data_IF_051838383427
#
_entry.id   IF_051838383427
#
_cell.length_a   1.000
_cell.length_b   1.000
_cell.length_c   1.000
_cell.angle_alpha   90.00
_cell.angle_beta   90.00
_cell.angle_gamma   90.00
#
_symmetry.space_group_name_H-M   'P 1'
#
loop_
_entity.id
_entity.type
_entity.pdbx_description
1 polymer ?
#
# COMPACT_ATOMS: atom_id res chain seq x y z
N UNK A 1 13.04 18.06 57.07
CA UNK A 1 11.95 17.98 56.21
C UNK A 1 12.43 18.58 54.90
N UNK A 2 13.30 19.16 54.75
CA UNK A 2 13.66 19.18 53.32
C UNK A 2 14.17 18.37 52.12
N UNK A 3 14.58 17.30 52.53
CA UNK A 3 15.04 15.74 52.02
C UNK A 3 13.61 15.33 50.47
N UNK A 4 12.29 15.55 51.39
CA UNK A 4 11.08 14.73 51.11
C UNK A 4 10.78 16.14 49.70
N UNK A 5 10.95 17.42 50.17
CA UNK A 5 10.18 18.28 49.13
C UNK A 5 11.53 18.18 47.44
N UNK A 6 12.81 17.84 48.12
CA UNK A 6 13.60 17.61 46.96
C UNK A 6 13.34 15.96 45.80
N UNK A 7 12.74 14.96 47.11
CA UNK A 7 12.22 13.63 46.18
C UNK A 7 11.38 14.15 45.09
N UNK A 8 9.66 14.89 45.87
CA UNK A 8 8.86 15.23 45.31
C UNK A 8 9.29 16.06 43.99
N UNK A 9 10.13 17.00 43.98
CA UNK A 9 10.92 17.96 42.83
C UNK A 9 11.15 16.93 41.47
N UNK A 10 12.26 15.54 42.21
CA UNK A 10 12.67 14.53 41.45
C UNK A 10 11.81 14.15 40.95
N UNK A 11 10.84 13.68 41.77
CA UNK A 11 9.53 12.32 41.09
C UNK A 11 9.09 13.31 39.72
N UNK A 12 8.76 14.83 40.21
CA UNK A 12 7.85 15.47 39.22
C UNK A 12 8.41 15.79 37.90
N UNK A 13 9.75 15.86 37.89
CA UNK A 13 10.94 16.38 36.79
C UNK A 13 10.73 14.76 35.91
N UNK A 14 10.91 13.74 36.60
CA UNK A 14 11.01 12.55 35.78
C UNK A 14 9.82 11.83 35.43
N UNK A 15 8.92 12.20 36.23
CA UNK A 15 7.39 12.07 35.82
C UNK A 15 6.85 12.81 34.30
N UNK A 16 7.43 14.09 34.39
CA UNK A 16 7.76 15.29 33.16
C UNK A 16 8.16 14.53 32.19
N UNK A 17 9.37 14.30 32.38
CA UNK A 17 10.39 13.94 31.26
C UNK A 17 9.78 12.40 30.64
N UNK A 18 9.40 11.60 31.73
CA UNK A 18 8.57 10.10 30.79
C UNK A 18 7.35 10.71 29.89
N UNK A 19 6.41 11.71 30.55
CA UNK A 19 5.54 12.02 29.67
C UNK A 19 5.88 12.99 28.13
N UNK A 20 6.79 13.57 28.16
CA UNK A 20 7.36 14.25 26.90
C UNK A 20 8.31 13.15 26.29
N UNK A 21 8.82 11.71 26.77
CA UNK A 21 9.21 11.51 25.53
C UNK A 21 8.07 10.28 25.39
N UNK A 22 7.42 10.14 25.75
CA UNK A 22 6.50 9.63 25.13
C UNK A 22 5.32 10.21 24.07
N UNK A 23 5.16 11.53 24.36
CA UNK A 23 5.02 12.51 23.25
C UNK A 23 5.39 12.01 22.02
N UNK A 24 6.79 12.71 21.94
CA UNK A 24 7.68 12.77 21.12
C UNK A 24 7.81 11.30 20.30
N UNK A 25 7.26 9.94 20.98
CA UNK A 25 7.93 8.77 20.36
C UNK A 25 6.04 8.52 19.88
N UNK A 26 5.38 9.67 20.35
CA UNK A 26 3.38 9.66 19.04
C UNK A 26 3.76 10.75 17.75
N UNK A 27 4.61 11.44 18.19
CA UNK A 27 4.70 12.62 17.18
C UNK A 27 5.90 12.41 15.94
N UNK A 28 6.49 11.18 15.65
CA UNK A 28 7.25 10.67 14.84
C UNK A 28 6.14 10.44 13.75
N UNK A 29 5.82 11.32 12.48
CA UNK A 29 5.31 10.50 11.42
C UNK A 29 5.82 9.79 11.08
N UNK A 30 5.07 8.59 11.25
CA UNK A 30 5.57 7.77 9.84
C UNK A 30 5.31 8.19 9.06
N UNK A 31 6.14 8.41 8.34
CA UNK A 31 5.62 9.17 6.82
C UNK A 31 4.91 7.87 6.03
N UNK A 32 3.57 7.49 6.02
CA UNK A 32 2.72 6.86 4.89
C UNK A 32 3.66 7.58 4.03
N UNK A 33 3.91 5.89 3.21
CA UNK A 33 4.45 5.99 1.67
C UNK A 33 3.67 6.45 0.80
N UNK A 34 3.03 7.72 0.32
CA UNK A 34 2.63 8.32 -0.34
C UNK A 34 2.94 7.95 -2.12
N UNK A 35 1.83 7.75 -3.11
CA UNK A 35 1.37 7.69 -3.84
C UNK A 35 2.89 8.75 -4.91
N UNK A 36 2.89 9.61 -4.47
CA UNK A 36 3.84 10.33 -4.76
C UNK A 36 5.44 10.28 -4.83
N UNK A 37 5.40 9.34 -3.62
CA UNK A 37 7.06 8.85 -3.36
C UNK A 37 7.43 7.26 -4.43
N UNK A 38 6.01 6.76 -4.76
CA UNK A 38 6.14 5.96 -5.80
C UNK A 38 6.56 6.45 -7.30
N UNK A 39 5.81 7.69 -7.38
CA UNK A 39 5.80 8.54 -8.57
C UNK A 39 7.53 8.57 -8.50
N UNK A 40 7.84 9.56 -7.86
CA UNK A 40 8.99 10.20 -7.70
C UNK A 40 10.25 8.80 -7.93
N UNK A 41 10.07 7.46 -7.43
CA UNK A 41 10.81 6.09 -7.69
C UNK A 41 10.98 5.71 -9.35
N UNK A 42 9.19 6.03 -10.07
CA UNK A 42 9.53 5.59 -11.18
C UNK A 42 10.12 6.22 -12.01
N UNK A 43 9.82 7.96 -11.69
CA UNK A 43 10.65 8.81 -12.51
C UNK A 43 12.05 8.34 -12.73
N UNK A 44 12.73 7.98 -11.53
CA UNK A 44 14.00 8.24 -11.44
C UNK A 44 14.12 6.88 -12.24
N UNK A 45 13.82 5.78 -11.74
CA UNK A 45 13.84 4.64 -12.28
C UNK A 45 13.65 4.54 -14.43
N UNK A 46 13.02 4.87 -14.31
CA UNK A 46 12.61 5.73 -16.33
C UNK A 46 14.01 6.69 -16.49
N UNK A 47 14.37 7.32 -15.74
CA UNK A 47 15.75 7.93 -16.30
C UNK A 47 16.60 6.95 -16.26
N UNK A 48 16.87 5.93 -15.31
CA UNK A 48 18.26 4.98 -15.14
C UNK A 48 18.44 4.03 -16.34
N UNK A 49 16.77 3.61 -16.59
CA UNK A 49 16.40 2.94 -18.20
C UNK A 49 17.16 3.50 -19.22
N UNK A 50 16.93 4.71 -19.27
CA UNK A 50 17.26 5.60 -20.65
C UNK A 50 18.94 5.52 -20.67
N UNK A 51 19.77 5.74 -19.36
CA UNK A 51 20.85 5.72 -19.54
C UNK A 51 22.19 4.12 -19.67
N UNK A 52 21.04 3.02 -19.20
CA UNK A 52 21.30 1.99 -19.53
C UNK A 52 21.25 1.33 -20.96
N UNK A 53 19.98 1.93 -21.51
CA UNK A 53 19.86 1.99 -22.91
C UNK A 53 20.86 2.37 -23.81
N UNK A 54 21.55 3.50 -23.86
CA UNK A 54 22.83 4.45 -24.34
C UNK A 54 24.31 3.38 -24.15
N UNK A 55 24.21 3.39 -22.87
CA UNK A 55 25.61 2.07 -22.64
C UNK A 55 25.38 1.10 -23.04
N UNK A 56 23.88 -0.17 -23.39
CA UNK A 56 23.83 -1.33 -24.09
C UNK A 56 24.54 -0.74 -25.53
N UNK A 57 23.94 0.49 -26.36
CA UNK A 57 24.97 0.42 -27.48
C UNK A 57 25.87 0.56 -28.12
N UNK A 58 26.63 1.20 -26.72
CA UNK A 58 27.65 1.49 -26.71
C UNK A 58 28.98 0.47 -26.78
N UNK A 59 28.44 -0.70 -25.49
CA UNK A 59 28.65 -1.71 -25.55
C UNK A 59 28.78 -2.57 -26.55
N UNK A 60 27.58 -2.48 -27.70
CA UNK A 60 27.77 -3.25 -28.73
C UNK A 60 28.50 -2.56 -29.95
N UNK A 61 28.17 -1.14 -30.06
CA UNK A 61 29.36 -0.97 -30.91
C UNK A 61 30.81 -1.06 -31.00
N UNK A 62 31.33 -1.02 -29.28
CA UNK A 62 32.40 -1.27 -29.34
C UNK A 62 32.86 -3.10 -29.45
N UNK A 63 31.92 -4.12 -29.14
CA UNK A 63 31.72 -5.42 -29.63
C UNK A 63 32.42 -5.43 -30.65
N UNK A 64 32.32 -4.74 -31.71
CA UNK A 64 32.35 -5.06 -33.63
C UNK A 64 34.20 -4.75 -33.72
N UNK A 65 34.49 -4.24 -32.60
CA UNK A 65 36.07 -3.87 -32.62
C UNK A 65 37.04 -4.44 -31.76
N UNK A 66 37.75 -5.95 -32.27
CA UNK A 66 39.01 -6.85 -31.18
C UNK A 66 39.41 -5.62 -30.83
N UNK A 67 40.47 -4.52 -31.58
CA UNK A 67 41.21 -3.28 -30.79
C UNK A 67 41.13 -2.95 -29.21
N UNK A 68 39.58 -3.11 -29.07
CA UNK A 68 39.19 -2.04 -27.77
C UNK A 68 38.58 -2.68 -26.45
N UNK A 69 39.33 -4.20 -25.74
CA UNK A 69 39.06 -4.37 -25.21
C UNK A 69 38.69 -4.26 -24.03
N UNK A 70 39.44 -2.85 -23.30
CA UNK A 70 39.86 -2.38 -22.07
C UNK A 70 38.50 -1.25 -22.13
N UNK A 71 38.11 -0.98 -23.25
CA UNK A 71 36.95 0.17 -23.54
C UNK A 71 35.93 -0.28 -23.08
N UNK A 72 35.53 -1.58 -23.73
CA UNK A 72 34.54 -2.36 -23.83
C UNK A 72 34.14 -3.32 -22.33
N UNK A 73 35.42 -3.12 -21.54
CA UNK A 73 35.51 -3.60 -19.87
C UNK A 73 34.84 -2.42 -19.50
N UNK A 74 35.68 -1.02 -19.74
CA UNK A 74 34.54 0.37 -19.23
C UNK A 74 33.33 0.33 -18.84
N UNK A 75 32.87 0.26 -20.48
CA UNK A 75 31.51 -0.04 -20.75
C UNK A 75 30.85 -0.99 -20.03
N UNK A 76 31.31 -1.87 -19.82
CA UNK A 76 30.55 -2.73 -19.31
C UNK A 76 30.46 -2.60 -18.06
N UNK A 77 31.79 -1.82 -17.30
CA UNK A 77 31.73 -1.85 -15.88
C UNK A 77 30.56 -1.08 -15.68
N UNK A 78 30.74 0.23 -16.40
CA UNK A 78 29.31 1.56 -16.49
C UNK A 78 27.75 0.60 -16.26
N UNK A 79 27.95 0.26 -17.20
CA UNK A 79 26.29 -0.81 -17.51
C UNK A 79 25.92 -1.55 -16.28
N UNK A 80 26.93 -2.34 -15.45
CA UNK A 80 26.72 -2.95 -14.43
C UNK A 80 26.28 -2.48 -12.76
N UNK A 81 27.19 -0.66 -12.36
CA UNK A 81 26.68 0.22 -12.09
C UNK A 81 25.49 0.56 -12.17
N UNK A 82 25.05 0.74 -13.27
CA UNK A 82 23.71 1.42 -13.54
C UNK A 82 22.44 0.22 -13.24
N UNK A 83 22.98 -1.06 -13.69
CA UNK A 83 21.93 -1.78 -13.65
C UNK A 83 21.75 -1.84 -11.91
N UNK A 84 22.63 -2.19 -11.27
CA UNK A 84 23.09 -2.36 -9.39
C UNK A 84 22.51 -0.90 -9.24
N UNK A 85 22.01 0.23 -9.56
CA UNK A 85 21.16 1.08 -9.20
C UNK A 85 19.86 0.72 -9.52
N UNK A 86 19.86 0.57 -11.06
CA UNK A 86 17.99 -0.06 -10.87
C UNK A 86 17.66 -0.78 -10.10
N UNK A 87 18.22 -1.95 -9.83
CA UNK A 87 17.73 -2.84 -9.13
C UNK A 87 17.76 -2.66 -7.60
N UNK A 88 18.99 -1.18 -7.16
CA UNK A 88 18.31 -1.08 -5.75
C UNK A 88 16.97 0.18 -5.48
N UNK A 89 16.50 0.97 -7.16
CA UNK A 89 15.58 1.53 -7.26
C UNK A 89 14.14 0.62 -6.96
N UNK A 90 14.08 -0.56 -8.40
CA UNK A 90 13.63 -1.44 -8.16
C UNK A 90 13.08 -2.03 -6.67
N UNK A 91 14.00 -2.34 -5.61
CA UNK A 91 13.47 -3.10 -4.21
C UNK A 91 13.30 -1.91 -3.07
N UNK A 92 13.73 -0.75 -3.21
CA UNK A 92 12.78 0.35 -2.73
C UNK A 92 11.65 0.42 -3.50
N UNK A 93 11.30 0.92 -4.28
CA UNK A 93 9.62 0.43 -4.80
C UNK A 93 8.86 -0.55 -4.49
N UNK A 94 9.19 -2.08 -4.18
CA UNK A 94 9.03 -2.96 -3.39
C UNK A 94 8.58 -2.78 -2.22
N UNK A 95 9.65 -2.24 -1.34
CA UNK A 95 9.44 -2.01 0.06
C UNK A 95 8.33 -1.02 0.13
N UNK A 96 8.08 -0.15 -0.80
CA UNK A 96 6.87 0.84 -0.70
C UNK A 96 5.48 0.70 -1.42
N UNK A 97 5.56 -0.48 -2.26
CA UNK A 97 4.52 -1.75 -2.49
C UNK A 97 3.86 -1.78 -1.12
N UNK A 98 4.99 -2.50 -0.13
CA UNK A 98 4.51 -3.97 1.21
C UNK A 98 3.97 -2.79 1.94
N UNK A 99 4.41 -1.93 1.91
CA UNK A 99 3.81 -0.68 3.29
C UNK A 99 2.07 -0.29 2.40
N UNK A 100 1.97 -0.19 1.31
CA UNK A 100 0.81 0.12 0.67
C UNK A 100 -0.44 -0.97 0.58
N UNK A 101 0.16 -1.97 0.13
CA UNK A 101 -0.35 -3.43 0.24
C UNK A 101 -1.09 -3.70 1.78
N UNK A 102 -0.32 -3.45 3.03
CA UNK A 102 -0.67 -3.75 4.08
C UNK A 102 -1.68 -2.81 4.53
N UNK A 103 -1.19 -0.96 4.67
CA UNK A 103 -2.46 -0.25 4.35
C UNK A 103 -3.61 -0.52 4.22
N UNK A 104 -3.73 -1.07 2.78
CA UNK A 104 -4.96 -1.27 2.26
C UNK A 104 -5.70 -2.28 2.09
N UNK A 105 -4.85 -3.64 2.74
CA UNK A 105 -5.26 -5.07 3.41
C UNK A 105 -6.28 -4.43 4.61
N UNK A 106 -5.29 -3.72 5.45
CA UNK A 106 -5.81 -3.17 6.97
C UNK A 106 -7.28 -1.90 6.42
N UNK A 107 -7.26 -1.60 5.76
CA UNK A 107 -8.61 -0.68 4.87
C UNK A 107 -9.69 -1.68 4.43
N UNK A 108 -9.45 -2.49 3.92
CA UNK A 108 -10.28 -3.49 3.17
C UNK A 108 -10.94 -4.29 4.59
N UNK A 109 -9.98 -5.21 5.08
CA UNK A 109 -10.43 -5.18 6.39
C UNK A 109 -11.43 -4.67 7.68
N UNK A 110 -11.32 -3.28 7.00
CA UNK A 110 -12.40 -2.46 8.58
C UNK A 110 -12.94 -2.27 7.34
N UNK A 111 -13.54 -2.09 6.30
CA UNK A 111 -14.47 -2.16 5.14
C UNK A 111 -14.79 -3.43 5.19
N UNK A 112 -15.38 -4.69 5.20
CA UNK A 112 -15.26 -5.60 5.32
C UNK A 112 -16.49 -5.79 6.45
N UNK A 113 -15.77 -5.34 7.78
CA UNK A 113 -15.99 -5.51 9.24
C UNK A 113 -17.48 -4.75 9.25
N UNK A 114 -17.02 -3.66 8.79
CA UNK A 114 -18.19 -2.37 8.74
C UNK A 114 -19.83 -2.79 7.80
N UNK A 115 -19.01 -3.61 6.50
CA UNK A 115 -20.19 -4.08 5.70
C UNK A 115 -21.13 -5.41 6.57
N UNK A 116 -19.85 -5.94 7.22
CA UNK A 116 -20.65 -7.16 7.83
C UNK A 116 -21.66 -6.74 8.99
N UNK A 117 -21.40 -5.97 9.58
CA UNK A 117 -21.98 -5.22 10.48
C UNK A 117 -23.71 -4.66 9.91
N UNK A 118 -23.09 -4.06 8.98
CA UNK A 118 -24.53 -3.34 8.49
C UNK A 118 -25.58 -4.40 7.74
N UNK A 119 -24.36 -5.55 7.15
CA UNK A 119 -25.51 -6.78 6.49
C UNK A 119 -26.36 -7.41 7.95
N UNK A 120 -25.61 -8.01 8.88
CA UNK A 120 -26.04 -8.27 10.18
C UNK A 120 -27.58 -7.69 10.61
N UNK A 121 -27.12 -6.25 10.63
CA UNK A 121 -28.33 -5.36 11.32
C UNK A 121 -29.82 -5.46 10.41
N UNK A 122 -29.29 -5.22 9.02
CA UNK A 122 -30.53 -5.93 7.78
C UNK A 122 -31.00 -6.95 7.73
N UNK A 123 -30.32 -8.32 8.15
CA UNK A 123 -30.65 -9.41 8.12
C UNK A 123 -31.56 -9.47 9.47
N UNK A 124 -31.50 -9.02 10.95
CA UNK A 124 -32.40 -8.81 11.93
C UNK A 124 -33.46 -7.97 11.58
N UNK A 125 -33.44 -7.14 10.55
CA UNK A 125 -34.47 -6.26 10.46
C UNK A 125 -35.58 -7.17 9.59
N UNK A 126 -35.22 -7.20 8.53
CA UNK A 126 -35.76 -8.22 7.98
C UNK A 126 -36.62 -9.91 8.28
N UNK A 127 -35.87 -10.04 9.17
CA UNK A 127 -36.36 -11.14 9.84
C UNK A 127 -37.30 -10.81 10.55
N UNK A 128 -37.46 -9.45 11.41
CA UNK A 128 -38.60 -9.25 12.63
C UNK A 128 -39.63 -8.77 11.39
N UNK A 129 -39.91 -8.15 10.04
CA UNK A 129 -40.80 -7.84 9.37
C UNK A 129 -41.29 -9.43 8.97
N UNK A 130 -40.65 -10.37 8.66
CA UNK A 130 -41.36 -11.41 8.20
C UNK A 130 -41.64 -11.93 9.19
N UNK A 131 -41.33 -12.23 10.69
CA UNK A 131 -42.25 -12.72 11.79
C UNK A 131 -43.00 -11.69 12.21
N UNK A 132 -43.45 -10.52 12.14
CA UNK A 132 -44.49 -9.84 12.39
C UNK A 132 -45.36 -10.12 11.46
N UNK A 133 -45.42 -11.01 10.13
CA UNK A 133 -46.14 -11.77 9.47
C UNK A 133 -46.72 -10.69 8.47
N UNK A 134 -48.08 -10.70 7.43
CA UNK A 134 -48.73 -10.28 6.75
C UNK A 134 -50.00 -8.65 7.40
N UNK A 135 -49.19 -8.59 8.84
CA UNK A 135 -50.03 -7.14 9.06
C UNK A 135 -49.39 -5.93 8.29
N UNK A 136 -49.53 -5.76 7.71
CA UNK A 136 -49.75 -4.24 6.69
C UNK A 136 -49.53 -3.37 8.09
N UNK A 137 -48.71 -2.85 7.64
CA UNK A 137 -48.36 -1.43 8.31
C UNK A 137 -49.80 -0.22 8.60
N UNK A 138 -50.67 -1.04 7.31
CA UNK A 138 -51.96 -0.04 7.19
C UNK A 138 -52.89 -0.30 7.87
N UNK A 139 -52.53 -1.96 8.60
CA UNK A 139 -53.51 -2.45 9.28
C UNK A 139 -52.97 -2.03 10.59
N UNK A 140 -51.91 -2.04 11.17
CA UNK A 140 -51.56 -1.38 12.28
C UNK A 140 -52.49 -0.25 12.84
N UNK A 141 -52.22 1.05 11.50
CA UNK A 141 -52.76 2.02 11.65
C UNK A 141 -54.34 2.12 11.56
N UNK A 142 -54.93 1.37 10.91
CA UNK A 142 -56.26 1.21 10.85
C UNK A 142 -56.99 0.86 12.35
N UNK A 143 -56.41 0.16 13.16
CA UNK A 143 -56.64 -0.53 14.32
C UNK A 143 -57.06 0.41 15.37
N UNK A 144 -56.45 2.26 14.53
CA UNK A 144 -56.51 2.41 15.81
C UNK A 144 -58.20 3.57 16.82
N UNK A 145 -58.01 3.30 17.56
CA UNK A 145 -59.59 3.52 18.38
C UNK A 145 -60.27 4.74 18.98
N UNK A 146 -59.17 5.81 18.46
CA UNK A 146 -59.14 7.22 18.61
C UNK A 146 -58.34 7.97 17.66
N UNK A 147 -58.71 9.59 17.57
CA UNK A 147 -57.78 10.20 16.52
C UNK A 147 -56.22 10.36 16.78
N UNK A 148 -56.45 10.46 18.65
CA UNK A 148 -54.74 10.28 18.76
C UNK A 148 -54.03 9.53 18.88
N UNK A 149 -54.39 8.58 18.78
CA UNK A 149 -53.78 7.00 18.52
C UNK A 149 -53.76 7.03 17.03
N UNK A 150 -54.48 7.09 16.18
CA UNK A 150 -53.89 6.99 14.49
C UNK A 150 -52.83 8.08 14.36
N UNK A 151 -52.45 8.91 14.82
CA UNK A 151 -51.90 9.84 14.80
C UNK A 151 -50.68 9.93 15.41
N UNK A 152 -50.22 9.55 16.88
CA UNK A 152 -49.22 8.44 17.16
C UNK A 152 -48.89 7.16 16.80
N UNK A 153 -49.84 6.27 15.76
CA UNK A 153 -49.36 5.05 15.01
C UNK A 153 -49.18 5.42 13.90
N UNK A 154 -49.55 7.13 13.18
CA UNK A 154 -48.80 7.27 12.04
C UNK A 154 -47.31 7.61 12.00
N UNK A 155 -47.14 8.45 12.97
CA UNK A 155 -45.71 8.81 13.81
C UNK A 155 -44.89 7.69 13.84
N UNK A 156 -45.64 6.65 14.76
CA UNK A 156 -44.11 4.93 14.83
C UNK A 156 -44.06 4.81 13.40
N UNK A 157 -45.18 4.62 12.62
CA UNK A 157 -44.90 4.18 10.93
C UNK A 157 -43.83 5.19 10.43
N UNK A 158 -43.78 6.46 10.36
CA UNK A 158 -42.85 7.14 9.77
C UNK A 158 -41.42 6.85 10.40
N UNK A 159 -41.31 6.61 11.40
CA UNK A 159 -40.14 6.54 12.31
C UNK A 159 -39.49 5.02 11.48
N UNK A 160 -40.45 4.00 11.57
CA UNK A 160 -39.97 2.82 10.96
C UNK A 160 -39.41 2.64 9.78
N UNK A 161 -40.14 3.46 9.15
CA UNK A 161 -40.05 3.84 7.72
C UNK A 161 -38.36 4.62 7.56
N UNK A 162 -38.23 5.11 8.20
CA UNK A 162 -37.59 6.17 7.98
C UNK A 162 -35.95 6.00 8.67
N UNK A 163 -36.08 5.02 9.35
CA UNK A 163 -35.25 3.81 9.71
C UNK A 163 -34.85 2.77 8.97
N UNK A 164 -35.93 2.06 8.39
CA UNK A 164 -35.58 1.24 7.62
C UNK A 164 -34.49 2.01 6.14
N UNK A 165 -35.37 3.11 5.58
CA UNK A 165 -34.33 3.62 4.60
C UNK A 165 -32.83 4.27 5.09
N UNK A 166 -32.58 4.55 6.11
CA UNK A 166 -31.42 4.53 7.06
C UNK A 166 -30.62 3.42 6.70
N UNK A 167 -30.99 2.50 7.14
CA UNK A 167 -30.45 1.34 6.89
C UNK A 167 -29.95 0.63 5.49
N UNK A 168 -30.84 0.80 4.81
CA UNK A 168 -30.79 0.48 3.70
C UNK A 168 -29.64 1.11 2.86
N UNK A 169 -29.75 2.60 3.33
CA UNK A 169 -28.63 3.53 2.99
C UNK A 169 -27.53 3.16 3.20
N UNK A 170 -26.89 3.10 4.43
CA UNK A 170 -25.98 2.76 5.32
C UNK A 170 -25.42 1.38 4.60
N UNK A 171 -25.92 0.30 4.57
CA UNK A 171 -25.92 -1.09 3.58
C UNK A 171 -25.28 -0.85 2.60
N UNK A 172 -25.76 0.01 1.56
CA UNK A 172 -25.25 0.45 0.38
C UNK A 172 -24.33 1.13 0.02
N UNK A 173 -23.73 2.55 0.88
CA UNK A 173 -22.34 2.83 1.37
C UNK A 173 -21.56 1.67 1.78
N UNK A 174 -21.97 0.71 2.32
CA UNK A 174 -20.84 0.00 2.94
C UNK A 174 -20.40 -0.72 2.28
N UNK A 175 -21.20 -1.44 1.29
CA UNK A 175 -20.84 -2.10 0.13
C UNK A 175 -20.14 -2.10 -0.97
N UNK A 176 -20.85 -0.19 -1.33
CA UNK A 176 -20.12 0.64 -2.68
C UNK A 176 -18.32 0.47 -1.87
N UNK A 177 -18.42 0.75 -0.66
CA UNK A 177 -17.08 1.35 0.03
C UNK A 177 -16.10 0.17 0.06
N UNK A 178 -16.70 -0.89 -0.08
CA UNK A 178 -15.80 -2.62 0.50
C UNK A 178 -15.67 -2.83 -0.97
N UNK A 179 -16.02 -2.77 -2.04
CA UNK A 179 -15.97 -2.32 -3.71
C UNK A 179 -14.97 -1.96 -3.96
N UNK A 180 -15.04 -0.56 -3.80
CA UNK A 180 -14.11 0.29 -3.66
C UNK A 180 -12.37 0.32 -3.18
N UNK A 181 -12.93 -0.49 -2.34
CA UNK A 181 -10.95 -0.42 -1.16
C UNK A 181 -10.48 -2.02 -1.95
N UNK A 182 -11.31 -2.66 -2.07
CA UNK A 182 -10.99 -4.37 -2.84
C UNK A 182 -10.52 -3.93 -4.11
N UNK A 183 -10.94 -2.41 -5.41
CA UNK A 183 -10.18 -2.62 -6.89
C UNK A 183 -9.23 -2.22 -6.12
N UNK A 184 -9.27 -1.10 -5.22
CA UNK A 184 -7.77 -0.33 -5.24
C UNK A 184 -6.72 -1.51 -4.65
N UNK A 185 -6.94 -2.08 -3.86
CA UNK A 185 -6.13 -3.38 -3.11
C UNK A 185 -5.95 -3.89 -4.56
N UNK A 186 -6.73 -4.33 -5.14
CA UNK A 186 -6.19 -5.72 -6.36
C UNK A 186 -5.53 -4.39 -7.28
N UNK A 187 -5.60 -3.59 -7.63
CA UNK A 187 -4.57 -2.68 -8.49
C UNK A 187 -2.65 -2.66 -8.29
N UNK A 188 -3.05 -2.31 -6.59
CA UNK A 188 -1.64 -2.29 -5.89
C UNK A 188 -1.19 -3.17 -5.98
N UNK A 189 -1.78 -4.49 -5.39
CA UNK A 189 -1.11 -5.83 -5.76
C UNK A 189 -0.52 -6.49 -7.00
N UNK A 190 -1.18 -5.84 -8.28
CA UNK A 190 -0.95 -6.66 -9.53
C UNK A 190 0.27 -5.24 -9.98
N UNK A 191 0.13 -4.15 -9.43
CA UNK A 191 1.55 -3.26 -10.07
C UNK A 191 2.68 -4.14 -8.84
N UNK A 192 2.92 -4.23 -7.90
CA UNK A 192 3.77 -4.92 -6.69
C UNK A 192 4.14 -6.03 -7.82
N UNK A 193 3.42 -7.01 -7.86
CA UNK A 193 3.95 -7.85 -8.84
C UNK A 193 4.53 -8.04 -10.09
N UNK A 194 3.90 -7.09 -10.48
CA UNK A 194 4.94 -6.59 -11.84
C UNK A 194 6.32 -6.21 -11.85
N UNK A 195 6.02 -4.98 -11.02
CA UNK A 195 7.55 -5.16 -10.14
C UNK A 195 8.96 -5.87 -9.69
N UNK A 196 8.00 -7.35 -9.24
CA UNK A 196 8.59 -8.46 -8.71
C UNK A 196 9.09 -8.85 -10.18
N UNK A 197 8.38 -9.64 -11.22
CA UNK A 197 8.57 -9.91 -12.15
C UNK A 197 10.04 -9.49 -12.83
N UNK A 198 9.64 -8.21 -13.28
CA UNK A 198 10.73 -6.91 -13.82
C UNK A 198 12.23 -7.07 -12.92
N UNK A 199 11.68 -7.35 -11.76
CA UNK A 199 13.39 -6.95 -11.10
C UNK A 199 14.00 -8.54 -10.95
N UNK A 200 13.25 -9.50 -10.97
CA UNK A 200 13.60 -10.99 -11.30
C UNK A 200 15.02 -10.93 -12.55
N UNK A 201 14.00 -10.75 -14.05
CA UNK A 201 14.35 -10.32 -15.19
C UNK A 201 15.96 -9.37 -14.85
N UNK A 202 15.70 -8.25 -14.14
CA UNK A 202 16.75 -7.74 -13.84
C UNK A 202 18.38 -7.99 -13.64
N UNK A 203 17.79 -9.26 -12.36
CA UNK A 203 18.94 -9.41 -11.20
C UNK A 203 19.98 -10.88 -12.46
N UNK A 204 18.58 -11.59 -13.11
CA UNK A 204 19.10 -12.24 -14.32
C UNK A 204 20.32 -11.52 -14.82
N UNK A 205 19.99 -10.54 -15.59
CA UNK A 205 20.78 -9.55 -16.41
C UNK A 205 22.31 -9.58 -16.02
N UNK A 206 21.76 -8.66 -14.85
CA UNK A 206 23.14 -8.32 -14.15
C UNK A 206 24.05 -9.57 -13.96
N UNK A 207 23.49 -10.67 -13.42
CA UNK A 207 24.42 -12.32 -13.10
C UNK A 207 24.99 -12.22 -14.77
N UNK A 208 24.41 -12.05 -15.93
CA UNK A 208 24.62 -12.53 -17.50
C UNK A 208 25.93 -11.20 -17.92
N UNK A 209 25.72 -9.95 -16.92
CA UNK A 209 26.71 -8.88 -17.63
C UNK A 209 27.80 -9.27 -16.29
N UNK A 210 27.79 -9.81 -15.64
CA UNK A 210 29.16 -9.84 -14.16
C UNK A 210 29.63 -10.82 -15.05
N UNK A 211 29.17 -12.01 -15.44
CA UNK A 211 29.83 -13.21 -16.21
C UNK A 211 30.69 -13.11 -17.46
N UNK A 212 29.87 -11.82 -18.26
CA UNK A 212 30.94 -11.32 -19.36
C UNK A 212 31.89 -10.53 -18.95
N UNK A 213 31.92 -10.14 -17.75
CA UNK A 213 32.64 -9.10 -17.40
C UNK A 213 34.24 -9.82 -17.10
N UNK A 214 33.94 -10.73 -16.33
CA UNK A 214 34.44 -11.65 -15.99
C UNK A 214 35.45 -12.40 -16.67
N UNK A 215 35.01 -12.78 -18.25
CA UNK A 215 34.96 -13.38 -19.19
C UNK A 215 36.49 -12.68 -19.80
N UNK A 216 35.84 -11.19 -20.28
CA UNK A 216 36.70 -10.07 -20.80
C UNK A 216 38.20 -10.00 -20.19
N UNK A 217 38.12 -10.05 -18.16
CA UNK A 217 39.51 -9.93 -17.59
C UNK A 217 40.04 -11.36 -17.93
N UNK A 218 39.80 -12.36 -17.93
CA UNK A 218 39.86 -13.48 -18.16
C UNK A 218 41.13 -13.82 -19.94
N UNK A 219 40.34 -13.00 -20.78
CA UNK A 219 41.07 -12.93 -21.95
C UNK A 219 42.09 -11.39 -21.70
N UNK A 220 42.57 -10.50 -21.42
CA UNK A 220 43.25 -9.50 -21.05
C UNK A 220 44.23 -10.15 -20.36
N UNK A 221 43.83 -11.11 -19.05
CA UNK A 221 45.06 -11.86 -18.76
C UNK A 221 45.88 -12.74 -19.71
N UNK A 222 45.06 -13.04 -20.22
CA UNK A 222 46.01 -14.42 -21.20
C UNK A 222 46.76 -13.62 -22.39
N UNK A 223 45.87 -12.10 -22.48
CA UNK A 223 46.89 -11.45 -23.65
C UNK A 223 48.26 -10.99 -23.40
N UNK A 224 47.74 -10.08 -21.73
CA UNK A 224 49.33 -10.09 -21.17
C UNK A 224 50.97 -11.10 -21.14
N UNK A 225 49.71 -12.10 -20.61
CA UNK A 225 51.03 -13.52 -20.61
C UNK A 225 51.39 -13.77 -21.72
N UNK A 226 50.69 -13.88 -23.10
CA UNK A 226 51.63 -14.08 -24.59
C UNK A 226 52.41 -12.99 -24.86
N UNK A 227 52.66 -11.67 -24.31
CA UNK A 227 53.37 -10.54 -24.75
C UNK A 227 54.42 -10.34 -24.05
N UNK A 228 54.69 -10.97 -22.51
CA UNK A 228 55.77 -11.22 -21.68
C UNK A 228 56.44 -12.52 -22.75
#
# INVERSE_FOLDING_TARGET
MKSRKLFVRILCVLLAFLMISGFIMMVIPVKAVTQADLQALEEKRAALEAKLSDQEKLVKSLNENHALIVERKTALDQQIALNRENIALMEAELAAYDELVTEKEAELTRAQTAQEKQTAAFRVRVRAMEEAGDTSLLHYIFQANSFSQLLSRLGDVSDIMHYDRKLEAELRTATAETARVKREYEQIYLAQSEVYSQLDEKKQELDAQVKAACALIATLDSQSKDAE
#
